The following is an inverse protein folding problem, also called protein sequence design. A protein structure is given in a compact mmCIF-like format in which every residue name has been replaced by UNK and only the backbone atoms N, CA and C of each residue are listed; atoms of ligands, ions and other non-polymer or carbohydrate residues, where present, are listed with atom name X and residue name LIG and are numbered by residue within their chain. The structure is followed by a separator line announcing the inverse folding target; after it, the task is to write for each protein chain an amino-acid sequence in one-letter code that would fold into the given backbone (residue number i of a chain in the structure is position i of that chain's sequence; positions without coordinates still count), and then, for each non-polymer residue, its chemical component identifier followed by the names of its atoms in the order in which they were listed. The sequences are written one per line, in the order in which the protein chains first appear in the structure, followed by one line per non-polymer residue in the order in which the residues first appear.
data_IF_739302632521
#
_entry.id   IF_739302632521
#
_cell.length_a   1.000
_cell.length_b   1.000
_cell.length_c   1.000
_cell.angle_alpha   90.00
_cell.angle_beta   90.00
_cell.angle_gamma   90.00
#
_symmetry.space_group_name_H-M   'P 1'
#
loop_
_entity.id
_entity.type
_entity.pdbx_description
1 polymer ?
#
# COMPACT_ATOMS: atom_id res chain seq x y z
N UNK A 1 -2.13 -21.39 6.92
CA UNK A 1 -2.74 -20.07 7.44
C UNK A 1 -1.96 -19.22 7.30
N UNK A 2 -2.26 -18.10 6.00
CA UNK A 2 -1.41 -16.94 5.88
C UNK A 2 -1.74 -15.85 7.33
N UNK A 3 -0.09 -15.78 7.69
CA UNK A 3 0.10 -14.52 8.48
C UNK A 3 0.51 -13.25 8.23
N UNK A 4 -0.47 -12.54 7.32
CA UNK A 4 -1.09 -10.97 7.24
C UNK A 4 -0.24 -10.39 7.77
N UNK A 5 -0.07 -10.82 9.14
CA UNK A 5 0.48 -9.33 10.36
C UNK A 5 2.14 -9.50 10.40
N UNK A 6 2.62 -10.74 9.58
CA UNK A 6 4.14 -11.28 9.63
C UNK A 6 4.97 -9.43 9.80
N UNK A 7 5.84 -8.99 10.40
CA UNK A 7 6.85 -8.36 10.12
C UNK A 7 7.53 -8.26 8.42
N UNK A 8 7.47 -7.66 7.61
CA UNK A 8 8.26 -7.34 6.80
C UNK A 8 9.56 -6.74 6.67
N UNK A 9 10.77 -6.83 6.49
CA UNK A 9 12.14 -6.28 6.12
C UNK A 9 12.73 -6.11 4.59
N UNK A 10 12.96 -5.42 4.41
CA UNK A 10 14.40 -5.27 3.27
C UNK A 10 15.69 -4.38 3.88
N UNK A 11 16.62 -4.20 3.03
CA UNK A 11 17.84 -3.55 3.82
C UNK A 11 17.65 -2.14 4.35
N UNK A 12 16.65 -1.13 3.78
CA UNK A 12 16.36 0.03 4.55
C UNK A 12 15.06 0.40 4.98
N UNK A 13 14.20 -0.51 4.90
CA UNK A 13 12.66 -0.38 5.57
C UNK A 13 12.20 -1.32 6.31
N UNK A 14 11.54 -1.00 7.09
CA UNK A 14 10.93 -2.25 8.17
C UNK A 14 9.43 -1.87 7.71
N UNK A 15 8.45 -3.02 7.88
CA UNK A 15 6.98 -3.23 7.48
C UNK A 15 6.24 -3.79 8.76
N UNK A 16 5.71 -2.98 10.20
CA UNK A 16 5.51 -3.25 11.18
C UNK A 16 3.84 -3.24 11.30
N UNK A 17 3.48 -3.54 12.00
CA UNK A 17 1.77 -3.69 12.37
C UNK A 17 2.07 -2.28 12.98
N UNK A 18 0.45 -1.76 11.92
CA UNK A 18 0.03 -0.47 12.56
C UNK A 18 -0.39 -0.58 13.81
N UNK A 19 -0.47 0.53 15.19
CA UNK A 19 -0.88 0.81 16.33
C UNK A 19 -1.39 1.82 16.42
N UNK A 20 -1.75 2.22 17.35
CA UNK A 20 -2.90 3.30 17.85
C UNK A 20 -1.61 4.51 18.09
N UNK A 21 -0.84 4.29 18.46
CA UNK A 21 0.19 4.86 18.75
C UNK A 21 1.39 5.93 17.44
N UNK A 22 1.10 4.79 16.92
CA UNK A 22 1.82 5.68 15.48
C UNK A 22 0.94 6.60 14.72
N UNK A 23 -0.82 6.85 15.06
CA UNK A 23 -1.29 8.35 14.78
C UNK A 23 -0.51 9.28 13.81
N UNK A 24 -0.27 9.78 15.88
CA UNK A 24 0.25 11.63 15.23
C UNK A 24 1.90 11.57 14.33
N UNK A 25 2.53 10.07 14.16
CA UNK A 25 3.45 10.04 13.49
C UNK A 25 2.88 9.97 11.80
N UNK A 26 2.28 9.24 11.57
CA UNK A 26 1.69 8.53 10.33
C UNK A 26 1.05 10.37 9.66
N UNK A 27 0.19 10.70 10.78
CA UNK A 27 -0.57 12.17 10.07
C UNK A 27 0.24 13.15 10.11
N UNK A 28 1.73 12.93 10.60
CA UNK A 28 2.44 14.28 9.63
C UNK A 28 2.65 13.90 8.47
N UNK A 29 3.30 13.03 8.06
CA UNK A 29 3.08 12.88 6.83
C UNK A 29 1.67 12.86 5.89
N UNK A 30 0.63 12.24 6.00
CA UNK A 30 -0.46 12.28 5.55
C UNK A 30 -1.14 13.72 5.55
N UNK A 31 -0.88 14.65 6.75
CA UNK A 31 -1.13 15.97 6.38
C UNK A 31 -0.74 17.08 5.34
N UNK A 32 0.05 16.36 4.73
CA UNK A 32 0.79 17.28 3.54
C UNK A 32 -0.02 17.08 2.70
N UNK A 33 -1.08 17.88 1.64
CA UNK A 33 -2.01 17.88 0.72
C UNK A 33 -1.40 16.78 -0.47
N UNK A 34 -0.38 17.80 -1.39
CA UNK A 34 0.60 16.77 -1.95
C UNK A 34 0.23 15.33 -1.98
N UNK A 35 0.60 14.75 -1.02
CA UNK A 35 -0.01 13.17 -0.69
C UNK A 35 -0.93 12.61 -1.33
N UNK A 36 -1.91 13.06 -1.65
CA UNK A 36 -3.45 13.13 -1.57
C UNK A 36 -3.63 13.79 -3.18
N UNK A 37 -2.74 14.44 -3.47
CA UNK A 37 -3.13 15.42 -4.98
C UNK A 37 -4.22 14.42 -6.07
N UNK A 38 -3.12 13.42 -6.16
CA UNK A 38 -3.62 12.68 -7.66
C UNK A 38 -4.56 11.70 -7.04
N UNK A 39 -4.83 11.09 -5.96
CA UNK A 39 -5.75 10.25 -4.72
C UNK A 39 -7.19 10.86 -5.28
N UNK A 40 -7.96 9.82 -5.68
CA UNK A 40 -9.62 10.30 -5.24
C UNK A 40 -10.21 10.48 -3.91
N UNK A 41 -9.71 10.44 -2.86
CA UNK A 41 -9.57 11.14 -1.66
C UNK A 41 -8.81 11.95 -1.32
N UNK A 42 -8.93 13.78 -2.72
CA UNK A 42 -8.04 14.49 -2.31
C UNK A 42 -7.90 15.15 -0.59
N UNK A 43 -9.13 14.70 0.08
CA UNK A 43 -8.35 15.99 1.40
C UNK A 43 -8.45 14.96 3.00
N UNK A 44 -7.59 13.95 2.67
CA UNK A 44 -7.56 13.29 3.73
C UNK A 44 -6.43 13.28 4.68
N UNK A 45 -5.59 14.93 4.19
CA UNK A 45 -4.95 15.49 4.61
C UNK A 45 -5.74 16.15 6.12
N UNK A 46 -6.77 16.14 5.83
CA UNK A 46 -8.00 16.75 6.75
C UNK A 46 -7.88 15.51 8.18
N UNK A 47 -7.09 16.25 9.50
CA UNK A 47 -7.06 15.38 10.74
C UNK A 47 -8.26 14.15 10.43
N UNK A 48 -9.43 15.05 10.72
CA UNK A 48 -10.89 14.05 10.74
C UNK A 48 -10.77 13.22 9.56
N UNK A 49 -10.78 13.79 8.21
CA UNK A 49 -10.59 12.61 7.26
C UNK A 49 -9.25 11.33 7.44
N UNK A 50 -8.31 11.88 7.67
CA UNK A 50 -7.35 11.13 8.35
C UNK A 50 -8.01 10.20 9.24
N UNK A 51 -7.91 10.78 10.33
CA UNK A 51 -8.57 10.07 11.43
C UNK A 51 -8.98 8.57 11.26
N UNK A 52 -10.45 8.88 10.20
CA UNK A 52 -11.22 8.31 9.54
C UNK A 52 -10.65 6.87 8.78
N UNK A 53 -9.88 7.32 7.94
CA UNK A 53 -8.54 6.53 7.19
C UNK A 53 -8.12 5.40 8.11
N UNK A 54 -7.02 5.89 9.22
CA UNK A 54 -6.58 5.29 10.51
C UNK A 54 -7.28 4.18 10.99
N UNK A 55 -8.48 4.87 11.33
CA UNK A 55 -9.62 3.46 11.91
C UNK A 55 -10.17 2.37 11.39
N UNK A 56 -9.62 2.75 9.85
CA UNK A 56 -10.17 1.59 8.99
C UNK A 56 -9.00 0.93 8.89
N UNK A 57 -8.05 1.42 9.03
CA UNK A 57 -6.32 0.85 8.66
C UNK A 57 -6.41 -0.33 10.08
N UNK A 58 -6.59 -0.02 11.31
CA UNK A 58 -6.81 -0.73 12.46
C UNK A 58 -7.97 -1.92 12.36
N UNK A 59 -9.07 -1.51 11.80
CA UNK A 59 -10.19 -2.47 11.45
C UNK A 59 -9.94 -3.52 10.51
N UNK A 60 -8.86 -3.53 9.63
CA UNK A 60 -8.91 -4.17 8.83
C UNK A 60 -7.87 -5.83 9.00
N UNK A 61 -9.28 -6.29 8.67
CA UNK A 61 -8.60 -8.27 9.30
C UNK A 61 -7.83 -8.31 8.81
N UNK A 62 -6.83 -7.97 7.52
CA UNK A 62 -5.31 -8.12 7.41
C UNK A 62 -4.30 -7.51 8.03
N UNK A 63 -5.04 -6.60 9.05
CA UNK A 63 -3.96 -5.50 9.59
C UNK A 63 -3.94 -4.16 8.41
N UNK A 64 -2.64 -3.99 8.89
CA UNK A 64 -2.18 -2.58 8.31
C UNK A 64 -0.34 -2.62 8.13
N UNK A 65 0.17 -1.91 7.50
CA UNK A 65 1.48 -1.89 7.86
C UNK A 65 2.11 -0.38 7.90
N UNK A 66 2.62 -0.10 8.66
CA UNK A 66 3.68 1.42 9.36
C UNK A 66 4.80 1.41 8.36
N UNK A 67 5.26 1.88 7.90
CA UNK A 67 6.56 1.87 7.09
C UNK A 67 7.56 2.72 7.49
N UNK A 68 8.72 1.80 7.93
CA UNK A 68 9.42 2.99 8.85
C UNK A 68 10.77 2.54 8.07
N UNK A 69 11.57 3.64 7.99
CA UNK A 69 12.86 4.18 7.32
C UNK A 69 13.96 3.93 8.42
N UNK A 70 14.70 3.09 8.12
CA UNK A 70 15.54 2.11 9.62
C UNK A 70 16.52 2.93 9.81
N UNK A 71 17.25 3.62 8.43
CA UNK A 71 18.48 4.54 8.71
C UNK A 71 18.12 5.45 9.71
N UNK A 72 16.84 6.28 9.37
CA UNK A 72 16.17 7.42 10.26
C UNK A 72 15.67 6.96 11.47
N UNK A 73 15.67 5.69 11.74
CA UNK A 73 14.21 5.32 12.60
C UNK A 73 13.29 6.31 13.00
N UNK A 74 12.39 6.58 11.66
CA UNK A 74 11.38 7.25 11.31
C UNK A 74 10.41 6.61 10.43
N UNK A 75 8.74 6.78 10.90
CA UNK A 75 7.67 6.40 10.35
C UNK A 75 7.60 6.92 8.86
N UNK A 76 7.51 7.08 8.07
CA UNK A 76 7.65 7.31 6.18
C UNK A 76 5.95 6.86 5.96
N UNK A 77 5.03 6.19 6.25
CA UNK A 77 3.94 6.11 5.74
C UNK A 77 3.19 4.77 5.59
N UNK A 78 2.33 4.75 5.28
CA UNK A 78 1.66 2.83 5.70
C UNK A 78 1.10 2.57 4.15
N UNK A 79 1.17 1.33 4.29
CA UNK A 79 0.01 -0.13 3.42
C UNK A 79 -0.21 -0.92 3.72
N UNK A 80 -1.14 -1.50 3.18
CA UNK A 80 -1.82 -2.86 3.61
C UNK A 80 -2.30 -4.10 2.72
N UNK A 81 -2.65 -5.10 3.06
CA UNK A 81 -3.16 -6.20 2.49
C UNK A 81 -4.69 -5.70 2.72
N UNK A 82 -5.68 -6.24 1.76
CA UNK A 82 -6.70 -6.46 1.95
C UNK A 82 -8.02 -6.76 1.09
N UNK A 83 -9.36 -7.69 1.40
CA UNK A 83 -10.62 -8.54 0.42
C UNK A 83 -9.27 -9.73 -0.30
N UNK A 84 -8.76 -10.36 1.33
CA UNK A 84 -8.31 -11.81 1.16
C UNK A 84 -9.63 -12.59 0.18
N UNK A 85 -9.09 -13.32 -1.23
CA UNK A 85 -10.30 -14.23 -1.42
C UNK A 85 -9.79 -15.74 -1.47
N UNK A 86 -10.15 -16.68 -0.96
CA UNK A 86 -9.27 -18.03 -0.91
C UNK A 86 -9.60 -18.63 -2.43
N UNK A 87 -11.10 -18.61 -2.83
CA UNK A 87 -11.40 -19.24 -3.74
C UNK A 87 -10.88 -18.63 -4.91
N UNK A 88 -10.62 -17.52 -5.17
CA UNK A 88 -9.81 -16.65 -6.53
C UNK A 88 -8.39 -16.81 -6.07
N UNK A 89 -7.93 -16.92 -4.75
CA UNK A 89 -6.44 -17.47 -4.50
C UNK A 89 -5.54 -16.09 -4.80
N UNK A 90 -6.48 -14.74 -3.99
CA UNK A 90 -6.39 -13.51 -4.51
C UNK A 90 -6.26 -12.73 -3.11
N UNK A 91 -5.04 -11.64 -3.14
CA UNK A 91 -5.49 -10.34 -2.16
C UNK A 91 -5.27 -9.10 -3.14
N UNK A 92 -5.65 -8.15 -2.40
CA UNK A 92 -5.23 -7.07 -2.77
C UNK A 92 -4.15 -6.17 -1.89
N UNK A 93 -3.02 -5.41 -2.87
CA UNK A 93 -2.44 -4.39 -2.32
C UNK A 93 -2.93 -2.89 -2.21
N UNK A 94 -2.83 -1.86 -1.52
CA UNK A 94 -3.12 -0.52 -1.36
C UNK A 94 -3.22 0.22 -0.33
N UNK A 95 -4.18 1.06 -0.78
CA UNK A 95 -4.11 2.43 0.33
C UNK A 95 -2.51 2.86 1.40
N UNK A 96 -1.29 2.22 0.21
CA UNK A 96 -0.01 3.23 0.39
C UNK A 96 -0.29 4.68 0.66
N UNK A 97 0.56 5.02 1.01
CA UNK A 97 1.15 6.92 0.71
C UNK A 97 2.40 6.45 1.56
N UNK A 98 3.46 7.81 1.41
CA UNK A 98 4.70 7.98 1.60
C UNK A 98 4.99 8.99 1.25
N UNK A 99 5.33 9.45 2.45
CA UNK A 99 6.43 10.96 2.32
C UNK A 99 6.67 11.27 1.32
N UNK A 100 6.50 12.75 0.84
CA UNK A 100 6.71 12.67 -0.83
C UNK A 100 8.46 12.83 -0.64
N UNK A 101 9.61 13.32 -0.06
CA UNK A 101 10.73 12.79 0.41
C UNK A 101 11.23 11.41 -0.51
N UNK A 102 10.56 10.38 -0.43
CA UNK A 102 10.70 8.95 -1.40
C UNK A 102 10.41 9.03 -2.12
N UNK A 103 9.47 10.00 -2.87
CA UNK A 103 9.13 9.55 -4.19
C UNK A 103 10.13 9.99 -5.54
N UNK A 104 10.00 8.99 -6.25
CA UNK A 104 10.79 9.11 -7.51
C UNK A 104 12.52 8.15 -7.01
N UNK A 105 12.34 7.62 -5.33
CA UNK A 105 13.73 6.87 -5.43
C UNK A 105 13.03 5.30 -5.19
N UNK A 106 13.49 4.74 -4.94
CA UNK A 106 13.76 3.05 -4.50
C UNK A 106 12.85 2.50 -3.85
N UNK A 107 12.00 3.71 -3.15
CA UNK A 107 11.26 3.31 -1.66
C UNK A 107 10.46 2.58 -2.28
N UNK A 108 9.11 3.27 -2.56
CA UNK A 108 7.69 1.91 -2.85
C UNK A 108 8.03 1.06 -3.55
N UNK A 109 9.29 0.66 -5.06
CA UNK A 109 9.55 -0.56 -5.22
C UNK A 109 10.02 -1.51 -4.41
N UNK A 110 11.11 -1.08 -3.13
CA UNK A 110 11.22 -2.05 -2.32
C UNK A 110 10.48 -2.42 -1.30
N UNK A 111 9.70 -1.56 -0.93
CA UNK A 111 8.40 -1.89 -0.07
C UNK A 111 7.31 -2.57 -0.93
N UNK A 112 6.52 -2.51 -1.91
CA UNK A 112 6.20 -3.32 -2.51
C UNK A 112 6.94 -4.70 -3.01
N UNK A 113 8.28 -4.92 -3.49
CA UNK A 113 8.66 -6.05 -3.55
C UNK A 113 8.89 -7.37 -2.44
N UNK A 114 9.05 -6.65 -1.00
CA UNK A 114 9.32 -7.47 -0.17
C UNK A 114 7.78 -8.05 0.50
N UNK A 115 6.34 -7.04 0.40
CA UNK A 115 4.78 -7.69 0.35
C UNK A 115 4.93 -8.87 -1.00
N UNK A 116 4.88 -8.27 -2.02
CA UNK A 116 5.05 -9.34 -3.22
C UNK A 116 5.67 -10.78 -3.08
N UNK A 117 6.73 -10.50 -2.36
CA UNK A 117 7.93 -11.50 -2.44
C UNK A 117 6.98 -12.37 -1.46
N UNK A 118 6.62 -11.82 -0.30
CA UNK A 118 6.00 -12.88 1.21
C UNK A 118 4.59 -13.15 0.28
N UNK A 119 3.99 -12.28 0.09
CA UNK A 119 2.39 -12.92 -0.34
C UNK A 119 2.21 -14.10 -1.62
N UNK A 120 3.17 -13.59 -2.60
CA UNK A 120 3.33 -15.12 -3.82
C UNK A 120 4.12 -16.23 -2.97
N UNK A 121 4.25 -16.58 -2.06
CA UNK A 121 4.43 -17.57 -1.18
C UNK A 121 3.27 -18.70 -0.98
N UNK A 122 1.96 -16.94 -0.91
CA UNK A 122 0.65 -18.45 -0.43
C UNK A 122 -0.34 -18.15 -1.45
N UNK A 123 -0.13 -16.97 -2.59
CA UNK A 123 -1.35 -16.54 -3.29
C UNK A 123 -0.78 -16.59 -4.64
N UNK A 124 -2.12 -17.21 -5.93
CA UNK A 124 -1.82 -16.88 -7.05
C UNK A 124 -1.70 -15.71 -7.91
N UNK A 125 -2.14 -14.79 -7.36
CA UNK A 125 -2.50 -12.72 -7.94
C UNK A 125 -2.64 -12.33 -6.85
N UNK A 126 -2.31 -11.05 -6.96
CA UNK A 126 -2.49 -9.64 -6.51
C UNK A 126 -3.44 -8.34 -7.55
N UNK A 127 -4.28 -8.01 -6.67
CA UNK A 127 -4.87 -6.72 -7.28
C UNK A 127 -4.49 -5.40 -6.79
N UNK A 128 -4.45 -4.23 -7.75
CA UNK A 128 -4.14 -3.02 -6.99
C UNK A 128 -5.35 -2.04 -7.59
N UNK A 129 -6.33 -1.77 -6.56
CA UNK A 129 -7.09 -0.78 -7.03
C UNK A 129 -6.66 0.86 -6.66
N UNK A 130 -6.57 1.32 -7.92
CA UNK A 130 -5.84 2.86 -8.38
C UNK A 130 -7.00 3.72 -8.79
N UNK A 131 -7.26 5.34 -8.25
CA UNK A 131 -7.83 6.06 -8.58
C UNK A 131 -7.42 6.19 -10.67
N UNK A 132 -8.33 6.63 -11.56
CA UNK A 132 -7.37 6.73 -12.95
C UNK A 132 -6.93 7.65 -12.85
N UNK A 133 -6.73 9.44 -12.45
CA UNK A 133 -5.91 9.94 -12.40
C UNK A 133 -4.55 9.96 -11.61
N UNK A 134 -4.51 8.65 -11.02
CA UNK A 134 -3.24 8.60 -10.24
C UNK A 134 -2.16 7.96 -10.66
N UNK A 135 -1.59 8.83 -11.68
CA UNK A 135 -1.17 8.59 -12.43
C UNK A 135 0.37 8.00 -11.59
N UNK A 136 0.62 8.57 -10.33
CA UNK A 136 2.11 8.28 -9.64
C UNK A 136 1.88 6.72 -9.52
N UNK A 137 0.76 6.54 -9.18
CA UNK A 137 0.40 5.24 -8.11
C UNK A 137 0.17 4.11 -9.60
N UNK A 138 -0.37 4.35 -10.71
CA UNK A 138 -0.23 3.58 -12.31
C UNK A 138 0.41 3.32 -12.74
N UNK A 139 1.57 4.04 -12.88
CA UNK A 139 3.31 4.20 -13.13
C UNK A 139 3.57 2.93 -12.27
N UNK A 140 4.02 3.13 -10.91
CA UNK A 140 4.37 2.72 -9.97
C UNK A 140 4.41 0.97 -10.49
N UNK A 141 3.00 0.72 -10.10
CA UNK A 141 1.83 -0.48 -10.94
C UNK A 141 2.89 -0.87 -11.97
N UNK A 142 2.17 -0.49 -12.76
CA UNK A 142 2.73 -0.98 -14.43
C UNK A 142 3.93 -1.01 -13.97
N UNK A 143 4.82 -1.05 -13.21
CA UNK A 143 6.56 -1.19 -13.53
C UNK A 143 6.82 -2.73 -12.60
N UNK A 144 5.64 -3.10 -11.55
CA UNK A 144 6.11 -4.42 -10.99
C UNK A 144 5.64 -5.27 -12.09
N UNK A 145 5.19 -4.94 -12.87
CA UNK A 145 4.34 -6.18 -14.44
C UNK A 145 2.81 -6.17 -14.04
N UNK A 146 2.53 -5.51 -13.48
CA UNK A 146 1.11 -5.49 -13.34
C UNK A 146 0.19 -4.77 -14.90
N UNK A 147 -0.83 -5.54 -15.08
CA UNK A 147 -1.90 -5.31 -16.60
C UNK A 147 -2.97 -4.89 -15.85
N UNK A 148 -3.55 -3.79 -16.64
CA UNK A 148 -4.82 -3.13 -16.10
C UNK A 148 -5.92 -4.33 -16.46
N UNK A 149 -6.51 -4.65 -15.75
CA UNK A 149 -7.38 -5.58 -15.70
C UNK A 149 -9.09 -5.21 -15.71
N UNK A 150 -9.27 -4.33 -15.39
CA UNK A 150 -10.90 -3.56 -15.75
C UNK A 150 -10.86 -1.81 -15.19
N UNK A 151 -11.75 -1.39 -15.67
CA UNK A 151 -12.16 0.21 -14.76
C UNK A 151 -13.34 0.03 -14.46
N UNK A 152 -13.79 0.30 -13.36
CA UNK A 152 -14.98 0.68 -12.44
C UNK A 152 -15.83 1.94 -12.93
N UNK A 153 -16.83 1.96 -12.74
CA UNK A 153 -17.91 3.12 -13.38
C UNK A 153 -17.22 4.35 -12.07
N UNK A 154 -16.58 4.30 -11.19
CA UNK A 154 -16.11 5.23 -10.17
C UNK A 154 -15.26 5.76 -10.44
N UNK A 155 -14.44 5.40 -11.37
CA UNK A 155 -13.21 5.66 -11.95
C UNK A 155 -11.65 4.84 -11.47
N UNK A 156 -12.50 3.83 -10.44
CA UNK A 156 -11.44 2.67 -10.10
C UNK A 156 -10.92 2.08 -11.12
N UNK A 157 -9.47 1.81 -11.66
CA UNK A 157 -8.85 1.09 -12.58
C UNK A 157 -7.99 0.67 -11.83
N UNK A 158 -8.07 -0.78 -11.68
CA UNK A 158 -7.97 -2.37 -11.41
C UNK A 158 -7.18 -2.83 -12.39
N UNK A 159 -5.71 -3.30 -11.54
CA UNK A 159 -4.63 -3.74 -12.09
C UNK A 159 -4.84 -5.09 -11.67
N UNK A 160 -3.96 -5.90 -12.33
CA UNK A 160 -3.51 -7.23 -12.02
C UNK A 160 -2.39 -7.90 -12.31
N UNK A 161 -1.96 -8.74 -11.24
CA UNK A 161 -0.94 -9.31 -10.84
C UNK A 161 -0.18 -10.80 -10.87
N UNK A 162 -0.85 -11.53 -11.83
CA UNK A 162 -0.46 -13.02 -11.61
C UNK A 162 0.91 -13.33 -11.10
N UNK A 163 1.20 -14.28 -10.08
CA UNK A 163 2.23 -15.14 -9.82
C UNK A 163 3.55 -15.14 -10.41
N UNK A 164 2.96 -16.06 -11.77
CA UNK A 164 3.60 -16.52 -12.58
C UNK A 164 4.42 -15.23 -13.69
N UNK A 165 3.60 -14.22 -13.61
CA UNK A 165 3.98 -12.85 -14.26
C UNK A 165 5.36 -12.05 -13.49
N UNK A 166 5.27 -12.14 -12.12
CA UNK A 166 6.19 -11.60 -11.36
C UNK A 166 7.24 -12.52 -10.77
N UNK A 167 7.04 -13.61 -11.18
CA UNK A 167 8.74 -14.59 -11.24
C UNK A 167 9.33 -14.43 -12.38
N UNK A 168 8.57 -13.89 -13.34
CA UNK A 168 9.83 -13.43 -14.73
C UNK A 168 10.59 -12.43 -14.74
#
# INVERSE_FOLDING_TARGET
MIDFRSKLETESFSLIQTEEAHFEELYLVASNPFVWEQHPERDRWKKKKFSYFFQTALQNDLGCFTIIDKNLDRLIGSTRFYSHDEIDGSVRVGYTFLSPEYWGTSANSQIKKVMLDFIFQHIEKVYFDIGENNFRSRKATEKLGAAQYKKEEDGTVVYVLPKKEYLL
#
